data_IF_154260387213
#
_entry.id   IF_154260387213
#
_cell.length_a   1.000
_cell.length_b   1.000
_cell.length_c   1.000
_cell.angle_alpha   90.00
_cell.angle_beta   90.00
_cell.angle_gamma   90.00
#
_symmetry.space_group_name_H-M   'P 1'
#
loop_
_entity.id
_entity.type
_entity.pdbx_description
1 polymer ?
#
# COMPACT_ATOMS: atom_id res chain seq x y z
N UNK A 1 12.58 21.27 11.53
CA UNK A 1 12.35 20.34 10.16
C UNK A 1 12.36 21.45 9.15
N UNK A 2 12.93 21.49 8.26
CA UNK A 2 13.11 22.62 7.48
C UNK A 2 13.42 22.01 5.57
N UNK A 3 12.71 22.08 4.41
CA UNK A 3 12.85 21.46 3.28
C UNK A 3 11.95 22.15 2.17
N UNK A 4 12.44 22.03 0.96
CA UNK A 4 11.98 21.92 -0.31
C UNK A 4 11.88 21.69 -1.00
N UNK A 5 10.64 21.33 -1.80
CA UNK A 5 10.57 20.11 -2.82
C UNK A 5 9.33 20.25 -3.58
N UNK A 6 9.53 20.13 -4.62
CA UNK A 6 8.23 20.45 -6.07
C UNK A 6 6.80 19.82 -5.85
N UNK A 7 6.09 20.52 -6.27
CA UNK A 7 4.74 20.02 -5.70
C UNK A 7 4.36 18.63 -5.75
N UNK A 8 4.40 18.19 -7.33
CA UNK A 8 4.18 17.18 -8.15
C UNK A 8 4.85 16.15 -7.41
N UNK A 9 5.86 15.99 -7.34
CA UNK A 9 6.48 14.77 -6.44
C UNK A 9 6.15 14.79 -5.14
N UNK A 10 5.93 15.86 -3.91
CA UNK A 10 4.90 15.73 -2.89
C UNK A 10 3.87 15.49 -2.94
N UNK A 11 2.99 16.00 -3.86
CA UNK A 11 1.25 15.54 -3.86
C UNK A 11 1.30 13.85 -4.58
N UNK A 12 1.99 13.45 -5.29
CA UNK A 12 2.24 11.82 -5.88
C UNK A 12 2.35 11.14 -4.11
N UNK A 13 3.49 11.43 -3.22
CA UNK A 13 3.94 10.64 -2.41
C UNK A 13 2.83 11.03 -1.40
N UNK A 14 2.22 11.93 -1.09
CA UNK A 14 1.17 12.23 0.02
C UNK A 14 -0.43 11.37 -0.68
N UNK A 15 -0.56 11.66 -1.40
CA UNK A 15 -1.35 10.47 -2.25
C UNK A 15 -1.42 9.43 -1.97
N UNK A 16 -0.32 8.13 -2.19
CA UNK A 16 0.35 7.20 -2.18
C UNK A 16 -0.31 7.19 -0.61
N UNK A 17 0.57 7.59 0.32
CA UNK A 17 0.43 7.27 1.83
C UNK A 17 -0.68 7.65 2.79
N UNK A 18 -1.43 8.81 1.95
CA UNK A 18 -3.45 8.56 2.35
C UNK A 18 -4.05 7.41 2.27
N UNK A 19 -3.78 6.42 1.42
CA UNK A 19 -4.45 5.43 1.07
C UNK A 19 -4.65 4.27 2.33
N UNK A 20 -3.67 4.67 3.39
CA UNK A 20 -3.26 3.79 4.45
C UNK A 20 -4.29 4.86 5.80
N UNK A 21 -4.90 5.69 5.21
CA UNK A 21 -5.99 6.63 6.40
C UNK A 21 -7.29 6.51 6.33
N UNK A 22 -7.49 5.83 7.38
CA UNK A 22 -9.03 5.77 7.64
C UNK A 22 -9.59 7.01 8.41
N UNK A 23 -10.85 7.45 7.86
CA UNK A 23 -11.88 8.20 8.97
C UNK A 23 -12.63 7.59 9.68
N UNK A 24 -12.45 6.09 10.16
CA UNK A 24 -13.46 5.31 11.11
C UNK A 24 -12.56 4.96 12.13
N UNK A 25 -10.92 5.18 12.46
CA UNK A 25 -9.83 5.08 13.00
C UNK A 25 -10.11 5.86 14.29
N UNK A 26 -10.50 4.70 15.61
CA UNK A 26 -10.19 5.06 16.64
C UNK A 26 -8.90 5.72 17.72
N UNK A 27 -7.93 5.60 16.75
CA UNK A 27 -6.80 6.52 17.13
C UNK A 27 -6.16 7.69 16.13
N UNK A 28 -7.10 8.85 17.21
CA UNK A 28 -7.04 10.16 16.78
C UNK A 28 -5.30 9.77 15.67
N UNK A 29 -4.51 9.78 16.31
CA UNK A 29 -3.38 10.05 15.45
C UNK A 29 -2.97 9.58 14.00
N UNK A 30 -3.54 8.63 14.15
CA UNK A 30 -3.62 7.93 12.64
C UNK A 30 -4.62 8.33 11.59
N UNK A 31 -5.17 9.87 12.04
CA UNK A 31 -5.71 9.99 10.84
C UNK A 31 -4.57 11.17 10.22
N UNK A 32 -3.25 10.85 10.85
CA UNK A 32 -2.40 12.21 10.28
C UNK A 32 -1.53 11.34 9.45
N UNK A 33 -0.61 12.13 8.73
CA UNK A 33 0.49 12.02 7.94
C UNK A 33 2.15 12.53 8.42
N UNK A 34 2.54 10.80 8.68
CA UNK A 34 3.85 11.23 9.94
C UNK A 34 4.97 11.98 8.15
N UNK A 35 5.59 13.06 8.41
CA UNK A 35 6.46 13.28 8.21
C UNK A 35 7.98 13.42 9.16
N UNK A 36 8.71 12.63 8.14
CA UNK A 36 10.05 12.10 8.82
C UNK A 36 10.89 12.68 7.97
N UNK A 37 11.79 13.67 7.92
CA UNK A 37 12.85 14.56 7.14
C UNK A 37 14.25 13.94 7.61
N UNK A 38 14.98 13.26 7.16
CA UNK A 38 16.45 12.70 7.71
C UNK A 38 17.34 13.05 6.54
N UNK A 39 18.91 12.93 6.98
CA UNK A 39 19.78 13.12 5.94
C UNK A 39 19.63 12.64 4.46
N UNK A 40 19.05 11.40 4.49
CA UNK A 40 18.59 10.76 3.07
C UNK A 40 17.48 11.18 2.62
N UNK A 41 16.80 12.23 2.56
CA UNK A 41 15.24 11.75 2.04
C UNK A 41 14.24 12.27 3.19
N UNK A 42 13.07 12.35 3.07
CA UNK A 42 11.90 12.78 3.41
C UNK A 42 11.26 11.63 3.08
N UNK A 43 10.77 10.99 4.34
CA UNK A 43 9.54 9.47 4.30
C UNK A 43 8.56 10.17 4.53
N UNK A 44 7.47 9.22 4.63
CA UNK A 44 5.90 9.48 4.83
C UNK A 44 5.47 8.49 4.96
N UNK A 45 4.73 8.54 6.27
CA UNK A 45 4.10 7.10 7.09
C UNK A 45 2.67 7.76 7.22
N UNK A 46 1.62 6.67 7.38
CA UNK A 46 0.44 6.64 7.42
C UNK A 46 -0.07 5.06 7.43
N UNK A 47 -0.92 4.82 8.36
CA UNK A 47 -1.65 3.52 9.12
C UNK A 47 -3.00 3.55 9.49
N UNK A 48 -3.54 2.70 8.93
CA UNK A 48 -5.20 2.78 9.65
C UNK A 48 -5.30 1.38 10.99
N UNK A 49 -3.95 0.59 10.93
CA UNK A 49 -3.65 -0.47 11.94
C UNK A 49 -3.72 -1.88 11.40
N UNK A 50 -4.40 -1.89 9.90
CA UNK A 50 -4.57 -3.00 9.08
C UNK A 50 -3.49 -3.36 7.78
N UNK A 51 -3.74 -1.35 7.43
CA UNK A 51 -2.77 -0.79 6.20
C UNK A 51 -1.68 -0.06 6.74
N UNK A 52 -0.42 -0.30 6.55
CA UNK A 52 0.56 0.77 6.78
C UNK A 52 1.35 0.95 5.72
N UNK A 53 1.52 2.44 5.16
CA UNK A 53 2.11 2.57 4.10
C UNK A 53 3.71 3.32 4.47
N UNK A 54 4.44 3.48 3.56
CA UNK A 54 5.70 4.19 4.22
C UNK A 54 6.13 4.91 2.20
N UNK A 55 5.94 6.07 2.25
CA UNK A 55 6.71 6.59 0.66
C UNK A 55 7.89 7.33 1.08
N UNK A 56 8.75 7.07 0.44
CA UNK A 56 10.08 8.16 0.17
C UNK A 56 10.90 8.54 -0.67
N UNK A 57 10.58 10.27 -0.20
CA UNK A 57 11.13 11.42 -1.49
C UNK A 57 13.01 10.88 -1.28
N UNK A 58 13.62 10.83 -2.08
CA UNK A 58 15.03 10.94 -1.84
C UNK A 58 15.60 12.19 -2.16
N UNK A 59 16.81 12.99 -0.98
CA UNK A 59 17.51 13.69 -1.04
C UNK A 59 17.66 14.45 -2.21
N UNK A 60 17.59 13.68 -3.16
CA UNK A 60 18.25 14.04 -4.88
C UNK A 60 16.86 14.76 -5.08
N UNK A 61 15.93 14.46 -5.26
CA UNK A 61 14.46 14.90 -5.51
C UNK A 61 13.63 16.19 -4.56
N UNK A 62 14.70 16.28 -3.43
CA UNK A 62 14.24 17.63 -2.37
C UNK A 62 15.04 19.12 -3.43
N UNK A 63 14.91 19.80 -3.67
CA UNK A 63 15.12 21.27 -4.08
C UNK A 63 15.92 21.82 -2.79
N UNK A 64 15.77 21.53 -1.34
CA UNK A 64 16.86 21.85 -0.43
C UNK A 64 16.19 20.75 0.68
N UNK A 65 16.92 20.60 1.54
CA UNK A 65 17.24 20.17 3.04
C UNK A 65 17.97 20.72 4.10
N UNK A 66 17.32 21.45 4.62
CA UNK A 66 18.02 22.31 5.58
C UNK A 66 17.99 22.01 6.80
N UNK A 67 16.75 21.41 7.24
CA UNK A 67 16.75 20.63 8.87
C UNK A 67 16.10 19.76 9.16
N UNK A 68 16.51 18.30 9.22
CA UNK A 68 16.08 17.38 9.83
C UNK A 68 14.86 17.50 10.93
N UNK A 69 14.10 16.68 10.78
CA UNK A 69 12.84 16.47 11.98
C UNK A 69 11.99 16.04 11.76
N UNK A 70 11.03 15.91 12.63
CA UNK A 70 9.31 15.31 12.31
C UNK A 70 8.44 15.84 12.95
N UNK A 71 7.14 15.46 12.07
CA UNK A 71 5.88 15.90 12.85
C UNK A 71 4.86 14.79 12.14
N UNK A 72 4.20 15.00 13.12
CA UNK A 72 2.44 14.26 12.21
C UNK A 72 1.52 15.44 11.64
N UNK A 73 0.37 15.42 10.37
CA UNK A 73 -0.10 16.27 10.04
C UNK A 73 -1.62 15.70 9.73
N UNK A 74 -2.66 15.68 10.32
CA UNK A 74 -3.36 15.26 9.75
C UNK A 74 -3.76 15.35 7.85
N UNK A 75 -3.73 14.04 7.44
CA UNK A 75 -3.90 13.92 6.40
C UNK A 75 -4.58 14.55 4.91
N UNK A 76 -5.84 14.33 5.60
CA UNK A 76 -7.06 15.26 4.97
C UNK A 76 -6.79 16.89 4.45
N UNK A 77 -6.22 17.32 5.61
CA UNK A 77 -6.15 18.89 5.38
C UNK A 77 -4.35 18.74 4.33
N UNK A 78 -3.40 18.18 4.56
CA UNK A 78 -2.44 18.43 4.02
C UNK A 78 -2.59 17.92 2.63
N UNK A 79 -3.03 17.25 2.17
CA UNK A 79 -3.75 16.38 0.98
C UNK A 79 -4.35 17.27 -0.08
N UNK A 80 -5.40 18.32 0.70
CA UNK A 80 -6.40 19.42 -0.16
C UNK A 80 -5.32 20.17 -0.08
N UNK A 81 -4.40 20.85 0.87
CA UNK A 81 -3.86 21.93 0.76
C UNK A 81 -3.07 22.01 -0.48
N UNK A 82 -2.10 21.25 -0.66
CA UNK A 82 -0.79 20.76 -1.35
C UNK A 82 -1.18 20.55 -2.90
N UNK A 83 -2.46 19.80 -2.94
CA UNK A 83 -3.35 19.77 -4.42
C UNK A 83 -3.18 21.26 -4.75
N UNK A 84 -3.85 22.16 -4.02
CA UNK A 84 -4.78 23.11 -4.56
C UNK A 84 -3.48 24.52 -4.78
N UNK A 85 -1.88 24.27 -4.41
CA UNK A 85 -1.15 24.92 -4.27
C UNK A 85 -0.83 25.08 -5.99
N UNK A 86 -0.43 26.16 -6.74
CA UNK A 86 0.30 26.34 -7.82
C UNK A 86 1.78 25.40 -8.08
N UNK A 87 1.87 25.03 -9.54
CA UNK A 87 2.53 23.74 -9.61
C UNK A 87 4.03 24.71 -9.73
N UNK A 88 4.80 24.20 -8.18
CA UNK A 88 5.41 25.18 -7.72
C UNK A 88 6.32 24.74 -7.01
N UNK A 89 7.67 24.73 -6.49
CA UNK A 89 8.32 24.59 -5.23
C UNK A 89 7.78 25.18 -4.22
N UNK A 90 7.77 23.83 -3.36
CA UNK A 90 7.07 24.20 -2.13
C UNK A 90 7.92 24.17 -0.59
N UNK A 91 8.11 25.42 0.19
CA UNK A 91 8.52 25.26 1.49
C UNK A 91 7.44 24.61 2.54
N UNK A 92 8.47 23.78 3.12
CA UNK A 92 7.43 23.01 4.62
C UNK A 92 8.90 23.41 5.30
N UNK A 93 8.13 24.29 6.31
CA UNK A 93 8.87 24.39 7.85
C UNK A 93 8.29 23.66 8.92
N UNK A 94 8.63 23.81 10.04
CA UNK A 94 8.13 23.07 11.36
C UNK A 94 8.64 24.13 12.37
N UNK A 95 8.11 24.75 13.00
CA UNK A 95 8.29 25.99 13.87
C UNK A 95 7.42 25.61 15.20
N UNK A 96 8.52 26.11 16.42
CA UNK A 96 7.95 25.33 17.58
C UNK A 96 6.49 25.19 18.08
N UNK A 97 6.15 24.44 18.88
CA UNK A 97 4.81 23.77 19.28
C UNK A 97 4.36 23.03 18.29
N UNK A 98 4.94 22.59 17.21
CA UNK A 98 4.20 21.58 15.92
C UNK A 98 3.42 22.20 15.09
N UNK A 99 4.52 23.84 14.96
CA UNK A 99 3.18 24.35 13.86
C UNK A 99 4.04 24.54 12.39
N UNK A 100 3.18 23.67 11.23
CA UNK A 100 3.37 23.60 10.13
C UNK A 100 3.12 24.63 9.13
N UNK A 101 4.34 25.14 8.66
CA UNK A 101 3.92 26.04 7.57
C UNK A 101 4.27 25.85 6.38
N UNK A 102 3.42 25.97 5.48
CA UNK A 102 3.52 25.27 3.84
C UNK A 102 3.67 26.46 2.99
N UNK A 103 4.26 27.09 2.21
CA UNK A 103 4.48 28.62 1.84
C UNK A 103 5.03 28.14 0.34
N UNK A 104 4.74 29.23 -0.27
CA UNK A 104 4.71 29.25 -1.95
C UNK A 104 5.26 30.77 -1.98
N UNK A 105 6.12 31.26 -3.24
CA UNK A 105 6.27 32.64 -3.08
C UNK A 105 4.83 33.48 -2.93
N UNK A 106 3.61 33.32 -3.16
CA UNK A 106 2.21 34.29 -2.77
C UNK A 106 1.70 33.60 -2.07
N UNK A 107 1.87 32.53 -1.46
CA UNK A 107 0.78 31.61 -0.52
C UNK A 107 1.44 31.05 0.51
N UNK A 108 1.02 31.20 2.17
CA UNK A 108 1.06 30.76 2.83
C UNK A 108 0.08 30.05 3.86
N UNK A 109 0.47 28.75 4.06
CA UNK A 109 -0.94 27.84 4.99
C UNK A 109 -0.49 27.58 6.55
N UNK A 110 -1.19 28.11 7.54
CA UNK A 110 -0.36 27.53 8.83
C UNK A 110 -1.30 26.40 9.17
N UNK A 111 -0.68 24.52 9.54
CA UNK A 111 -1.20 23.63 10.39
C UNK A 111 -0.95 23.66 12.02
N UNK A 112 -1.79 23.26 11.94
CA UNK A 112 -0.86 22.56 14.00
C UNK A 112 -0.78 21.24 13.41
N UNK A 113 0.24 20.95 13.51
CA UNK A 113 0.39 19.19 13.73
C UNK A 113 0.30 18.49 15.12
N UNK A 114 0.99 17.39 15.76
CA UNK A 114 0.98 16.82 16.54
C UNK A 114 2.03 16.04 17.28
N UNK A 115 2.75 15.76 17.91
CA UNK A 115 3.47 15.31 18.20
C UNK A 115 3.94 14.03 17.35
N UNK A 116 5.13 13.91 17.26
CA UNK A 116 5.38 12.93 16.14
C UNK A 116 5.78 11.26 17.07
N UNK A 117 6.05 11.44 18.20
CA UNK A 117 6.26 10.49 19.10
C UNK A 117 4.95 10.01 19.86
N UNK A 118 3.87 10.14 19.69
CA UNK A 118 2.73 9.66 19.88
C UNK A 118 2.56 8.70 18.78
N UNK A 119 3.13 8.41 17.29
CA UNK A 119 3.02 8.47 16.13
C UNK A 119 3.24 6.90 16.59
N UNK A 120 2.48 5.47 16.26
CA UNK A 120 2.99 4.01 16.29
C UNK A 120 4.24 4.04 15.41
N UNK A 121 4.86 2.75 16.10
CA UNK A 121 6.21 2.35 15.15
C UNK A 121 5.52 1.36 14.34
N UNK A 122 5.94 1.97 13.00
CA UNK A 122 5.91 0.95 12.09
C UNK A 122 6.61 -0.66 11.42
N UNK A 123 6.05 -1.33 11.88
CA UNK A 123 7.28 -2.92 11.35
C UNK A 123 7.26 -3.24 10.19
N UNK A 124 7.67 -2.50 9.32
CA UNK A 124 7.90 -2.64 8.21
C UNK A 124 9.50 -3.13 7.61
N UNK A 125 9.86 -3.92 8.43
CA UNK A 125 11.22 -4.22 7.81
C UNK A 125 11.29 -5.82 6.51
N UNK A 126 12.16 -5.50 6.09
CA UNK A 126 12.27 -6.39 4.67
C UNK A 126 12.71 -7.92 5.16
N UNK A 127 12.39 -9.11 4.44
CA UNK A 127 12.84 -10.06 4.31
C UNK A 127 14.34 -10.13 3.40
N UNK A 128 15.28 -11.27 3.98
CA UNK A 128 16.31 -11.11 2.88
C UNK A 128 16.12 -12.01 1.53
N UNK A 129 15.10 -12.48 1.37
CA UNK A 129 15.32 -13.48 0.04
C UNK A 129 13.37 -12.90 -0.19
N UNK A 130 13.00 -11.81 -0.57
CA UNK A 130 11.98 -11.22 -1.38
C UNK A 130 11.16 -12.25 -2.75
N UNK A 131 9.74 -12.33 -3.18
CA UNK A 131 9.17 -12.98 -4.14
C UNK A 131 9.06 -11.57 -5.25
N UNK A 132 9.98 -11.87 -6.18
CA UNK A 132 9.85 -10.96 -7.25
C UNK A 132 9.10 -11.61 -8.34
N UNK A 133 7.66 -9.94 -8.06
CA UNK A 133 6.61 -10.48 -9.08
C UNK A 133 6.69 -9.14 -10.48
N UNK A 134 6.41 -9.44 -11.51
CA UNK A 134 6.04 -8.58 -12.36
C UNK A 134 4.63 -7.83 -11.96
N UNK A 135 4.58 -6.53 -12.33
CA UNK A 135 3.74 -5.96 -12.09
C UNK A 135 2.33 -6.29 -12.67
N UNK A 136 2.57 -6.29 -14.04
CA UNK A 136 1.50 -6.40 -15.04
C UNK A 136 0.61 -7.77 -14.95
N UNK A 137 1.42 -8.70 -14.54
CA UNK A 137 1.41 -10.18 -14.33
C UNK A 137 0.43 -10.50 -12.66
N UNK A 138 0.99 -9.29 -11.56
CA UNK A 138 0.44 -9.11 -10.34
C UNK A 138 -1.06 -8.32 -10.50
N UNK A 139 -0.77 -7.47 -11.27
CA UNK A 139 -2.18 -6.40 -11.50
C UNK A 139 -3.62 -7.71 -12.40
N UNK A 140 -2.91 -8.27 -13.02
CA UNK A 140 -4.01 -8.90 -13.75
C UNK A 140 -4.34 -10.25 -12.96
N UNK A 141 -3.54 -10.64 -12.37
CA UNK A 141 -4.27 -12.18 -11.49
C UNK A 141 -5.26 -12.10 -10.40
N UNK A 142 -4.34 -10.43 -9.81
CA UNK A 142 -5.34 -9.79 -8.82
C UNK A 142 -6.92 -9.55 -9.29
N UNK A 143 -7.18 -8.95 -10.58
CA UNK A 143 -8.36 -8.21 -11.08
C UNK A 143 -8.88 -8.90 -11.30
N UNK A 144 -8.12 -10.25 -11.68
CA UNK A 144 -9.16 -11.62 -12.54
C UNK A 144 -9.58 -12.15 -11.34
N UNK A 145 -9.41 -12.13 -10.51
CA UNK A 145 -9.94 -12.95 -9.25
C UNK A 145 -10.50 -11.94 -7.98
N UNK A 146 -10.17 -11.33 -7.49
CA UNK A 146 -10.94 -10.22 -6.37
C UNK A 146 -11.99 -9.90 -6.09
N UNK A 147 -13.05 -9.75 -7.83
CA UNK A 147 -14.08 -9.86 -7.91
C UNK A 147 -14.99 -10.68 -6.43
N UNK A 148 -14.61 -12.13 -6.91
CA UNK A 148 -15.27 -13.31 -6.00
C UNK A 148 -15.02 -13.02 -4.41
N UNK A 149 -14.84 -12.25 -3.94
CA UNK A 149 -14.83 -12.33 -2.78
C UNK A 149 -16.08 -11.71 -1.62
N UNK A 150 -15.98 -12.40 -0.74
CA UNK A 150 -17.29 -11.91 0.18
C UNK A 150 -17.06 -10.45 0.23
N UNK A 151 -18.43 -9.91 0.79
CA UNK A 151 -18.76 -8.94 1.58
C UNK A 151 -19.06 -8.75 3.21
N UNK A 152 -19.40 -9.97 3.42
CA UNK A 152 -20.11 -11.08 4.59
C UNK A 152 -18.90 -11.11 5.85
N UNK A 153 -18.92 -9.82 6.71
CA UNK A 153 -17.55 -10.23 7.56
C UNK A 153 -17.78 -11.34 8.85
N UNK A 154 -19.36 -11.77 8.53
CA UNK A 154 -19.82 -13.27 9.31
C UNK A 154 -19.02 -14.75 8.32
N UNK A 155 -18.07 -14.28 7.51
CA UNK A 155 -17.22 -15.50 7.16
C UNK A 155 -15.59 -14.68 6.35
N UNK A 156 -14.94 -14.00 7.71
CA UNK A 156 -13.78 -13.26 7.34
C UNK A 156 -12.40 -13.82 6.58
N UNK A 157 -12.73 -15.17 6.30
CA UNK A 157 -11.28 -16.06 5.49
C UNK A 157 -12.32 -15.63 3.84
N UNK A 158 -13.34 -15.28 3.66
CA UNK A 158 -13.99 -15.35 2.21
C UNK A 158 -13.92 -13.44 1.62
N UNK A 159 -13.61 -12.77 2.80
CA UNK A 159 -13.16 -11.36 2.62
C UNK A 159 -11.86 -11.23 2.10
N UNK A 160 -11.00 -11.65 1.73
CA UNK A 160 -9.96 -11.95 1.57
C UNK A 160 -9.64 -12.72 0.53
N UNK A 161 -8.64 -12.42 -0.64
CA UNK A 161 -8.13 -13.62 -1.55
C UNK A 161 -6.85 -14.14 -0.89
N UNK A 162 -6.91 -15.55 -1.44
CA UNK A 162 -5.80 -16.42 -0.92
C UNK A 162 -4.95 -16.69 -2.30
N UNK A 163 -3.83 -16.35 -1.66
CA UNK A 163 -3.01 -16.13 -2.62
C UNK A 163 -1.69 -17.47 -2.15
N UNK A 164 -1.60 -18.70 -3.37
CA UNK A 164 -0.65 -19.43 -3.54
C UNK A 164 0.82 -19.58 -3.94
N UNK A 165 2.06 -19.24 -3.72
CA UNK A 165 3.31 -19.39 -4.57
C UNK A 165 3.73 -20.75 -4.11
N UNK A 166 3.93 -21.34 -5.60
CA UNK A 166 5.24 -22.80 -4.87
C UNK A 166 6.08 -22.87 -6.37
N UNK A 167 7.31 -23.27 -6.05
CA UNK A 167 8.04 -22.63 -7.50
C UNK A 167 7.87 -21.59 -8.16
N UNK A 168 7.87 -21.88 -9.27
CA UNK A 168 7.44 -20.58 -10.35
C UNK A 168 6.14 -20.33 -10.75
N UNK A 169 4.89 -21.34 -9.38
CA UNK A 169 3.41 -20.69 -9.66
C UNK A 169 3.01 -19.70 -8.84
N UNK A 170 2.38 -18.42 -9.18
CA UNK A 170 1.20 -18.09 -8.42
C UNK A 170 -0.17 -18.49 -8.65
N UNK A 171 -0.58 -18.64 -7.51
CA UNK A 171 -2.02 -19.01 -7.98
C UNK A 171 -3.45 -18.06 -6.74
N UNK A 172 -4.22 -17.74 -7.20
CA UNK A 172 -5.12 -16.57 -6.92
C UNK A 172 -6.46 -17.67 -6.83
N UNK A 173 -7.50 -17.37 -5.73
CA UNK A 173 -8.72 -17.68 -5.41
C UNK A 173 -8.77 -17.20 -4.44
N UNK A 174 -10.48 -16.82 -4.98
CA UNK A 174 -11.49 -15.75 -4.22
C UNK A 174 -12.77 -16.81 -3.79
N UNK A 175 -13.95 -16.73 -3.36
CA UNK A 175 -15.00 -17.29 -3.37
C UNK A 175 -16.12 -16.45 -2.65
N UNK A 176 -17.24 -16.12 -2.91
CA UNK A 176 -18.34 -15.50 -1.86
C UNK A 176 -19.27 -17.00 -1.51
N UNK A 177 -19.03 -18.00 -1.56
CA UNK A 177 -19.93 -19.47 -1.62
C UNK A 177 -20.74 -19.60 -2.83
N UNK A 178 -21.01 -18.41 -3.40
CA UNK A 178 -21.72 -18.86 -4.70
C UNK A 178 -21.05 -18.78 -6.13
N UNK A 179 -20.08 -17.81 -5.73
CA UNK A 179 -19.36 -17.84 -7.27
C UNK A 179 -17.50 -18.10 -6.89
N UNK A 180 -16.90 -18.94 -7.78
CA UNK A 180 -15.71 -18.74 -7.43
C UNK A 180 -15.09 -18.09 -8.78
N UNK A 181 -13.43 -17.74 -8.54
CA UNK A 181 -12.78 -17.09 -9.20
C UNK A 181 -11.43 -17.76 -8.73
N UNK A 182 -10.62 -18.63 -9.62
CA UNK A 182 -9.80 -18.92 -9.88
C UNK A 182 -8.32 -18.68 -11.03
N UNK A 183 -7.48 -18.39 -10.55
CA UNK A 183 -6.31 -17.97 -11.80
C UNK A 183 -5.02 -18.81 -11.13
N UNK A 184 -4.25 -19.26 -12.39
CA UNK A 184 -2.97 -19.65 -12.05
C UNK A 184 -1.70 -19.20 -13.05
N UNK A 185 -1.03 -18.29 -12.91
CA UNK A 185 0.00 -18.13 -13.81
C UNK A 185 1.61 -18.51 -12.91
N UNK A 186 2.14 -18.81 -14.35
CA UNK A 186 3.79 -18.60 -14.14
C UNK A 186 4.69 -17.65 -14.21
N UNK A 187 5.40 -17.60 -13.02
CA UNK A 187 6.35 -16.24 -13.33
C UNK A 187 7.68 -17.10 -13.52
N UNK A 188 9.09 -15.79 -13.67
CA UNK A 188 10.12 -16.41 -15.18
C UNK A 188 11.05 -17.16 -13.19
N UNK A 189 10.99 -16.36 -12.27
CA UNK A 189 11.97 -16.75 -11.25
C UNK A 189 11.32 -17.85 -10.08
N UNK A 190 12.38 -18.73 -10.18
CA UNK A 190 12.00 -19.94 -9.50
C UNK A 190 12.20 -19.33 -7.57
N UNK A 191 10.97 -19.54 -6.90
CA UNK A 191 11.38 -19.47 -5.13
C UNK A 191 11.49 -21.04 -4.57
N UNK A 192 12.31 -21.05 -3.40
CA UNK A 192 12.14 -21.98 -2.56
C UNK A 192 11.04 -21.89 -1.37
N UNK A 193 10.24 -20.51 -1.89
CA UNK A 193 9.61 -20.37 -0.30
C UNK A 193 8.04 -20.94 -0.96
N UNK A 194 7.37 -21.47 -0.45
CA UNK A 194 5.72 -21.81 0.02
C UNK A 194 5.23 -21.16 0.88
N UNK A 195 4.42 -20.23 0.20
CA UNK A 195 3.01 -19.05 0.36
C UNK A 195 2.10 -19.56 0.11
N UNK A 196 1.23 -19.66 1.26
CA UNK A 196 -0.60 -19.86 1.48
C UNK A 196 -1.13 -18.85 2.54
N UNK A 197 -1.43 -17.63 2.34
CA UNK A 197 -1.97 -16.59 2.88
C UNK A 197 -3.28 -16.38 2.22
N UNK A 198 -3.69 -15.38 3.33
CA UNK A 198 -4.91 -15.17 2.84
C UNK A 198 -5.39 -13.13 2.80
N UNK A 199 -5.23 -12.66 1.89
CA UNK A 199 -5.06 -11.46 2.00
C UNK A 199 -6.50 -10.40 2.03
N UNK A 200 -7.13 -9.30 2.91
CA UNK A 200 -8.10 -8.75 2.75
C UNK A 200 -8.23 -8.18 1.49
N UNK A 201 -9.17 -8.30 0.77
CA UNK A 201 -9.71 -7.67 -0.67
C UNK A 201 -9.29 -6.39 -0.74
N UNK A 202 -10.36 -5.98 0.52
CA UNK A 202 -10.10 -4.24 0.19
C UNK A 202 -8.59 -3.84 0.29
N UNK A 203 -7.47 -4.61 1.05
CA UNK A 203 -6.22 -4.02 0.67
C UNK A 203 -5.51 -4.54 0.07
N UNK A 204 -5.71 -5.54 -0.75
CA UNK A 204 -5.20 -5.85 -1.80
C UNK A 204 -5.36 -4.59 -3.11
N UNK A 205 -6.53 -4.52 -3.38
CA UNK A 205 -6.93 -3.51 -4.17
C UNK A 205 -6.59 -2.03 -4.00
N UNK A 206 -6.30 -1.49 -2.90
CA UNK A 206 -5.67 -0.66 -2.69
C UNK A 206 -3.89 -0.17 -2.98
N UNK A 207 -3.21 -1.60 -3.08
CA UNK A 207 -2.33 -2.37 -3.61
C UNK A 207 -1.64 -1.98 -5.16
N UNK A 208 -2.73 -2.49 -5.08
CA UNK A 208 -2.69 -2.30 -7.09
C UNK A 208 -2.72 -1.45 -8.00
N UNK A 209 -3.92 0.14 -7.06
CA UNK A 209 -4.20 0.97 -7.44
C UNK A 209 -2.98 2.13 -7.49
N UNK A 210 -1.61 1.58 -6.31
CA UNK A 210 -0.30 1.91 -7.06
C UNK A 210 0.71 1.57 -7.65
N UNK A 211 0.53 0.23 -8.21
CA UNK A 211 1.43 0.25 -9.09
C UNK A 211 0.95 0.34 -10.84
N UNK A 212 1.74 1.72 -10.83
CA UNK A 212 1.39 2.10 -12.07
C UNK A 212 1.98 1.95 -13.31
N UNK A 213 3.03 1.24 -13.49
CA UNK A 213 4.30 0.70 -14.34
C UNK A 213 4.58 -0.93 -14.60
N UNK A 214 3.47 -1.50 -15.29
CA UNK A 214 3.45 -3.02 -15.90
C UNK A 214 4.81 -3.53 -16.21
N UNK A 215 5.61 -2.86 -16.52
CA UNK A 215 7.12 -3.28 -16.78
C UNK A 215 8.04 -3.32 -15.68
N UNK A 216 7.52 -3.02 -14.49
CA UNK A 216 8.58 -2.94 -13.18
C UNK A 216 8.08 -4.30 -12.29
N UNK A 217 8.83 -4.37 -11.22
CA UNK A 217 8.22 -5.43 -10.75
C UNK A 217 7.99 -4.89 -8.82
N UNK A 218 7.41 -5.98 -8.51
CA UNK A 218 7.14 -6.18 -6.69
C UNK A 218 8.22 -6.95 -6.35
N UNK A 219 8.59 -6.31 -4.93
CA UNK A 219 8.91 -7.70 -4.24
C UNK A 219 8.30 -7.98 -2.92
N UNK A 220 7.63 -9.13 -2.93
CA UNK A 220 6.58 -9.75 -1.72
C UNK A 220 7.59 -10.36 -0.67
N UNK A 221 7.15 -9.68 0.29
CA UNK A 221 7.89 -10.19 1.78
C UNK A 221 6.49 -10.70 2.58
N UNK A 222 6.79 -12.10 3.13
CA UNK A 222 6.08 -12.56 3.58
C UNK A 222 6.21 -12.85 5.23
N UNK A 223 5.15 -12.43 6.30
CA UNK A 223 5.54 -12.68 7.38
C UNK A 223 4.33 -13.63 8.42
N UNK A 224 4.39 -13.99 9.78
CA UNK A 224 3.00 -15.34 9.85
C UNK A 224 1.85 -14.15 10.38
N UNK A 225 2.02 -13.02 10.66
CA UNK A 225 0.85 -12.28 10.67
C UNK A 225 0.73 -11.22 9.74
N UNK A 226 1.62 -10.88 8.98
CA UNK A 226 1.47 -9.46 8.18
C UNK A 226 2.32 -9.79 6.37
N UNK A 227 1.73 -9.11 5.21
CA UNK A 227 2.72 -9.31 3.82
C UNK A 227 3.12 -7.93 3.63
N UNK A 228 3.94 -7.58 3.19
CA UNK A 228 5.14 -6.37 2.95
C UNK A 228 5.61 -6.46 1.32
N UNK A 229 4.38 -5.32 0.39
CA UNK A 229 4.83 -4.83 -0.61
C UNK A 229 5.89 -4.13 -0.46
N UNK A 230 6.71 -4.36 -1.56
CA UNK A 230 8.07 -2.89 -2.03
C UNK A 230 7.98 -2.59 -3.37
N UNK A 231 7.50 -1.93 -3.44
CA UNK A 231 7.50 -1.24 -5.16
C UNK A 231 8.50 0.44 -5.03
N UNK A 232 9.36 0.35 -5.52
CA UNK A 232 10.38 1.26 -5.87
C UNK A 232 10.57 1.74 -4.50
N UNK A 233 10.02 3.29 -4.27
CA UNK A 233 10.41 3.83 -2.59
C UNK A 233 9.04 3.93 -2.21
N UNK A 234 8.01 2.74 -2.31
CA UNK A 234 7.08 2.61 -1.45
C UNK A 234 7.30 1.27 -0.83
N UNK A 235 6.53 0.81 0.26
CA UNK A 235 6.53 0.21 1.14
C UNK A 235 4.71 0.30 1.61
N UNK A 236 4.33 -1.09 1.54
CA UNK A 236 3.20 -1.18 1.45
C UNK A 236 2.77 -2.44 2.01
N UNK A 237 2.30 -2.41 3.64
CA UNK A 237 1.95 -3.64 4.55
C UNK A 237 0.40 -3.54 4.71
N UNK A 238 0.33 -5.61 4.90
CA UNK A 238 -1.39 -5.22 4.91
C UNK A 238 -1.73 -6.62 6.14
N UNK A 239 -2.51 -6.37 6.91
CA UNK A 239 -2.42 -7.62 7.74
C UNK A 239 -2.88 -8.80 6.96
N UNK A 240 -2.75 -9.87 7.06
CA UNK A 240 -3.45 -11.21 6.59
C UNK A 240 -4.57 -11.42 7.36
N UNK A 241 -5.43 -12.51 7.00
CA UNK A 241 -6.61 -13.33 7.81
C UNK A 241 -5.99 -14.64 8.03
N UNK A 242 -6.38 -14.84 9.23
CA UNK A 242 -6.08 -16.02 10.21
C UNK A 242 -6.60 -17.12 9.95
N UNK A 243 -6.62 -18.12 9.55
CA UNK A 243 -7.08 -19.27 9.03
C UNK A 243 -6.94 -20.32 7.84
N UNK A 244 -7.70 -21.58 7.88
CA UNK A 244 -7.56 -22.10 6.60
C UNK A 244 -8.41 -21.87 5.46
N UNK A 245 -7.91 -21.20 4.51
CA UNK A 245 -8.81 -20.81 3.44
C UNK A 245 -9.64 -22.11 2.99
N UNK A 246 -10.99 -22.47 2.59
CA UNK A 246 -11.77 -23.52 2.36
C UNK A 246 -10.81 -24.37 1.06
N UNK A 247 -11.09 -25.25 0.74
CA UNK A 247 -10.46 -26.38 -0.69
C UNK A 247 -11.83 -26.32 -1.42
N UNK A 248 -10.78 -25.66 -2.58
CA UNK A 248 -11.34 -25.28 -3.49
C UNK A 248 -11.65 -25.84 -5.04
N UNK A 249 -10.79 -27.33 -4.90
CA UNK A 249 -10.21 -27.65 -5.93
C UNK A 249 -11.40 -28.35 -6.31
N UNK A 250 -12.04 -29.26 -5.38
CA UNK A 250 -12.86 -30.43 -4.82
C UNK A 250 -14.34 -29.68 -5.53
N UNK A 251 -14.42 -28.22 -5.74
CA UNK A 251 -15.68 -27.18 -6.21
C UNK A 251 -15.27 -27.17 -7.76
N UNK A 252 -14.45 -27.59 -8.50
CA UNK A 252 -14.35 -27.27 -9.97
C UNK A 252 -14.55 -28.59 -10.61
N UNK A 253 -15.99 -28.58 -11.46
CA UNK A 253 -16.17 -29.99 -12.14
C UNK A 253 -15.49 -30.41 -12.98
N UNK A 254 -14.95 -31.66 -12.65
CA UNK A 254 -13.64 -32.22 -13.64
C UNK A 254 -14.69 -33.13 -15.20
N UNK A 255 -16.02 -33.22 -15.44
CA UNK A 255 -16.94 -33.52 -15.87
C UNK A 255 -17.72 -32.76 -16.36
N UNK A 256 -18.00 -31.89 -17.97
CA UNK A 256 -18.46 -31.20 -18.40
C UNK A 256 -19.47 -32.09 -19.43
N UNK A 257 -20.99 -31.90 -19.21
CA UNK A 257 -22.25 -31.97 -20.31
C UNK A 257 -21.65 -31.94 -21.64
N UNK A 258 -21.88 -30.27 -21.38
CA UNK A 258 -22.17 -29.50 -22.69
C UNK A 258 -20.98 -28.51 -22.50
N UNK A 259 -19.85 -28.20 -23.52
CA UNK A 259 -18.81 -27.40 -23.84
C UNK A 259 -18.81 -26.78 -24.87
N UNK A 260 -18.83 -25.51 -24.88
CA UNK A 260 -18.71 -24.09 -25.82
C UNK A 260 -17.83 -23.54 -26.21
N UNK A 261 -16.96 -23.20 -27.24
CA UNK A 261 -16.09 -22.23 -27.51
C UNK A 261 -16.31 -21.41 -27.95
N UNK A 262 -15.66 -20.07 -27.14
CA UNK A 262 -16.20 -18.66 -27.49
C UNK A 262 -15.51 -17.61 -27.47
N UNK A 263 -14.90 -16.92 -28.85
CA UNK A 263 -14.01 -15.92 -29.21
C UNK A 263 -14.26 -14.93 -28.25
N UNK A 264 -13.52 -14.52 -27.10
CA UNK A 264 -13.66 -13.36 -26.36
C UNK A 264 -12.69 -12.24 -26.83
#
# INVERSE_FOLDING_TARGET
>A
MKFIVKKEILLESLNNTARAISTKNLIPILTGIKFDLKDDGLYLYASDTDVSIRSFIPKSELTSLDEVGSIVIGGKYIVEIVRKLPNTDISIEVIDGYKLIISTDNTEFNLNGINPDEFPNLDLDETKEPIVINNGLFKDIINQTVFATSQQESKPLLTGINIKIAGNTLECVATDSYRLAKKCVKFNDYTDSNVNIVIPARNINEFVKLIDDDTKAIELHTFSNKVLFKYEDLLFQSSILNGTYPNTDSLVPNDYEIIYKVDT
#
